data_IF_713151930822
#
_entry.id   IF_713151930822
#
_cell.length_a   1.000
_cell.length_b   1.000
_cell.length_c   1.000
_cell.angle_alpha   90.00
_cell.angle_beta   90.00
_cell.angle_gamma   90.00
#
_symmetry.space_group_name_H-M   'P 1'
#
loop_
_entity.id
_entity.type
_entity.pdbx_description
1 polymer ?
#
# COMPACT_ATOMS: atom_id res chain seq x y z
N UNK A 1 31.36 -7.86 16.76
CA UNK A 1 30.20 -7.23 16.47
C UNK A 1 29.02 -7.81 17.57
N UNK A 2 29.05 -7.63 18.23
CA UNK A 2 28.21 -8.49 19.22
C UNK A 2 26.51 -8.39 18.28
N UNK A 3 26.46 -9.55 18.32
CA UNK A 3 24.82 -9.48 17.50
C UNK A 3 23.78 -9.42 18.61
N UNK A 4 22.89 -8.37 18.18
CA UNK A 4 21.64 -7.87 18.75
C UNK A 4 20.59 -8.92 18.87
N UNK A 5 20.48 -9.27 20.24
CA UNK A 5 18.99 -10.12 20.38
C UNK A 5 17.75 -9.43 20.97
N UNK A 6 17.10 -10.10 19.66
CA UNK A 6 15.47 -9.30 19.87
C UNK A 6 14.71 -10.88 20.70
N UNK A 7 13.69 -10.44 21.01
CA UNK A 7 12.86 -11.33 21.64
C UNK A 7 11.68 -11.28 21.37
N UNK A 8 10.36 -11.95 20.59
CA UNK A 8 9.10 -11.75 20.69
C UNK A 8 8.23 -13.50 21.27
N UNK A 9 7.16 -13.04 21.61
CA UNK A 9 6.61 -14.18 22.18
C UNK A 9 6.82 -15.77 21.00
N UNK A 10 6.76 -16.81 21.44
CA UNK A 10 6.65 -18.00 21.00
C UNK A 10 5.15 -18.44 20.67
N UNK A 11 4.78 -19.66 19.70
CA UNK A 11 3.54 -20.25 19.51
C UNK A 11 3.05 -19.52 18.40
N UNK A 12 1.35 -19.52 18.22
CA UNK A 12 0.78 -18.85 17.14
C UNK A 12 1.37 -17.61 16.88
N UNK A 13 1.38 -17.02 15.79
CA UNK A 13 1.81 -15.59 15.67
C UNK A 13 0.50 -14.68 14.80
N UNK A 14 1.45 -13.43 14.96
CA UNK A 14 0.27 -12.32 14.33
C UNK A 14 0.58 -11.62 13.03
N UNK A 15 0.31 -10.72 12.32
CA UNK A 15 0.60 -9.49 11.71
C UNK A 15 1.56 -9.08 11.94
N UNK A 16 1.31 -8.23 13.42
CA UNK A 16 2.12 -7.36 14.25
C UNK A 16 3.43 -8.16 15.00
N UNK A 17 3.79 -9.21 15.12
CA UNK A 17 5.47 -9.49 15.48
C UNK A 17 5.88 -10.33 14.39
N UNK A 18 5.61 -10.14 13.37
CA UNK A 18 5.76 -10.72 12.01
C UNK A 18 6.15 -9.40 11.58
N UNK A 19 5.36 -8.58 11.31
CA UNK A 19 5.84 -6.96 10.80
C UNK A 19 6.81 -6.58 11.45
N UNK A 20 6.88 -6.43 12.75
CA UNK A 20 7.73 -6.10 13.61
C UNK A 20 9.17 -6.49 13.43
N UNK A 21 9.11 -7.68 13.47
CA UNK A 21 10.53 -8.63 12.69
C UNK A 21 11.32 -7.83 11.53
N UNK A 22 10.00 -7.73 10.64
CA UNK A 22 10.52 -7.33 9.25
C UNK A 22 11.14 -5.95 8.64
N UNK A 23 10.49 -4.90 9.62
CA UNK A 23 10.75 -4.15 9.89
C UNK A 23 12.13 -3.72 10.48
N UNK A 24 12.38 -4.22 11.80
CA UNK A 24 14.13 -4.82 12.29
C UNK A 24 15.17 -4.73 11.38
N UNK A 25 14.93 -5.66 11.14
CA UNK A 25 15.51 -6.16 9.42
C UNK A 25 16.14 -4.94 8.87
N UNK A 26 15.39 -3.80 8.17
CA UNK A 26 15.74 -3.23 7.58
C UNK A 26 16.70 -2.31 8.63
N UNK A 27 16.93 -2.23 10.16
CA UNK A 27 17.64 -1.27 10.86
C UNK A 27 18.85 -2.48 11.11
N UNK A 28 18.27 -3.56 11.34
CA UNK A 28 19.51 -4.72 12.45
C UNK A 28 19.62 -5.53 10.64
N UNK A 29 20.89 -5.89 10.10
CA UNK A 29 20.93 -6.72 9.09
C UNK A 29 21.21 -7.76 9.43
N UNK A 30 21.84 -7.93 10.86
CA UNK A 30 21.78 -9.47 11.52
C UNK A 30 21.41 -9.52 13.21
N UNK A 31 20.79 -9.73 13.46
CA UNK A 31 20.59 -10.11 15.33
C UNK A 31 19.92 -11.39 15.45
N UNK A 32 20.26 -11.74 16.42
CA UNK A 32 19.46 -13.35 17.19
C UNK A 32 17.97 -13.08 17.24
N UNK A 33 17.05 -13.82 16.90
CA UNK A 33 15.94 -13.55 17.36
C UNK A 33 15.68 -15.01 18.00
N UNK A 34 14.77 -14.54 19.44
CA UNK A 34 14.77 -15.88 19.94
C UNK A 34 12.99 -15.19 20.58
N UNK A 35 11.80 -16.37 20.29
CA UNK A 35 11.01 -17.07 20.36
C UNK A 35 10.62 -17.32 22.16
N UNK A 36 9.93 -16.61 22.60
CA UNK A 36 9.93 -17.16 24.20
C UNK A 36 8.40 -16.29 24.98
N UNK A 37 8.44 -17.20 26.33
CA UNK A 37 7.50 -16.04 27.34
C UNK A 37 8.00 -16.39 28.10
N UNK A 38 9.29 -16.63 28.35
CA UNK A 38 10.41 -17.01 29.50
C UNK A 38 10.80 -15.49 29.82
N UNK A 39 10.34 -15.27 31.10
CA UNK A 39 10.48 -13.29 31.60
C UNK A 39 12.61 -13.74 31.52
N UNK A 40 13.13 -14.40 32.30
CA UNK A 40 14.15 -14.01 32.48
C UNK A 40 15.33 -14.01 31.21
N UNK A 41 14.71 -14.85 29.67
CA UNK A 41 14.87 -14.40 28.73
C UNK A 41 15.11 -13.40 28.11
N UNK A 42 13.81 -12.54 28.12
CA UNK A 42 13.03 -11.33 27.74
C UNK A 42 13.81 -10.80 28.75
N UNK A 43 14.37 -10.66 29.91
CA UNK A 43 14.33 -9.36 30.66
C UNK A 43 16.08 -9.25 30.14
N UNK A 44 16.94 -10.38 29.41
CA UNK A 44 18.38 -10.17 28.49
C UNK A 44 18.13 -9.89 27.04
N UNK A 45 17.06 -9.74 26.49
CA UNK A 45 17.03 -9.25 24.77
C UNK A 45 17.38 -7.60 25.49
N UNK A 46 18.10 -7.18 23.91
CA UNK A 46 18.19 -5.80 23.90
C UNK A 46 16.72 -5.66 23.31
N UNK A 47 16.27 -5.81 22.43
CA UNK A 47 14.92 -5.24 22.00
C UNK A 47 13.87 -6.36 22.35
N UNK A 48 12.67 -6.06 22.69
CA UNK A 48 11.63 -6.87 23.03
C UNK A 48 10.41 -6.45 22.80
N UNK A 49 9.41 -7.24 21.75
CA UNK A 49 8.03 -6.97 20.60
C UNK A 49 7.27 -7.86 21.15
N UNK A 50 5.91 -7.66 21.25
CA UNK A 50 4.92 -8.05 21.69
C UNK A 50 4.71 -9.42 22.87
N UNK A 51 5.66 -8.75 24.11
CA UNK A 51 5.69 -10.01 24.70
C UNK A 51 6.39 -9.02 26.14
N UNK A 52 6.10 -9.22 27.00
CA UNK A 52 6.84 -8.54 28.67
C UNK A 52 6.36 -7.41 29.06
N UNK A 53 5.41 -6.50 28.11
CA UNK A 53 3.90 -6.17 29.03
C UNK A 53 4.65 -4.85 29.37
N UNK A 54 5.59 -3.72 28.68
CA UNK A 54 6.52 -2.75 28.76
C UNK A 54 6.63 -2.32 27.18
N UNK A 55 6.18 -1.04 27.53
CA UNK A 55 6.20 -0.33 26.08
C UNK A 55 7.17 1.13 26.77
N UNK A 56 8.81 0.91 26.64
CA UNK A 56 9.86 1.87 26.67
C UNK A 56 11.21 1.77 25.18
N UNK A 57 10.38 2.99 24.08
CA UNK A 57 11.08 2.92 23.18
C UNK A 57 12.61 2.78 24.00
N UNK A 58 13.05 3.67 24.54
CA UNK A 58 14.68 4.01 24.83
C UNK A 58 15.65 2.69 25.52
N UNK A 59 14.45 1.49 26.20
CA UNK A 59 14.76 0.54 27.15
C UNK A 59 14.85 -0.59 25.64
N UNK A 60 14.44 -0.10 24.34
CA UNK A 60 14.28 -1.35 23.29
C UNK A 60 13.23 -2.30 23.74
N UNK A 61 11.93 -1.81 23.86
CA UNK A 61 10.68 -2.45 24.71
C UNK A 61 9.52 -1.68 24.52
N UNK A 62 8.93 -2.72 23.33
CA UNK A 62 7.71 -2.80 22.26
C UNK A 62 6.44 -3.28 22.79
N UNK A 63 6.01 -3.26 23.59
CA UNK A 63 4.50 -4.51 23.69
C UNK A 63 3.68 -3.40 24.18
N UNK A 64 2.32 -3.73 23.94
CA UNK A 64 0.93 -3.07 24.05
C UNK A 64 0.02 -4.09 24.68
N UNK A 65 0.37 -4.81 25.59
CA UNK A 65 -0.06 -5.64 26.25
C UNK A 65 -0.71 -5.43 27.72
N UNK A 66 0.18 -4.43 28.44
CA UNK A 66 0.24 -3.35 29.67
C UNK A 66 -1.61 -3.37 29.66
N UNK A 67 -1.42 -3.29 30.96
CA UNK A 67 -2.59 -2.01 31.66
C UNK A 67 -2.58 -0.74 31.00
N UNK A 68 -3.58 -0.36 30.06
CA UNK A 68 -3.25 1.40 29.51
C UNK A 68 -3.15 1.33 28.15
N UNK A 69 -2.18 0.07 27.61
CA UNK A 69 -1.97 0.36 26.23
C UNK A 69 -0.71 0.58 25.84
N UNK A 70 -0.26 1.11 25.15
CA UNK A 70 0.99 2.18 24.54
C UNK A 70 0.52 3.21 23.94
N UNK A 71 -0.55 3.73 23.97
CA UNK A 71 -0.95 4.89 23.50
C UNK A 71 -1.43 4.41 22.28
N UNK A 72 -2.48 5.07 21.49
CA UNK A 72 -2.84 5.80 20.38
C UNK A 72 -2.71 6.96 19.12
N UNK A 73 -2.52 6.67 18.16
CA UNK A 73 -2.37 8.05 16.74
C UNK A 73 -3.86 8.79 17.43
N UNK A 74 -3.63 9.91 16.55
CA UNK A 74 -4.21 10.82 16.57
C UNK A 74 -5.51 10.81 15.89
N UNK A 75 -5.63 10.15 14.91
CA UNK A 75 -6.82 9.23 14.18
C UNK A 75 -7.48 8.33 15.51
N UNK A 76 -6.89 8.18 16.60
CA UNK A 76 -7.85 7.28 17.50
C UNK A 76 -7.42 5.41 17.62
N UNK A 77 -6.64 5.24 16.46
CA UNK A 77 -6.36 3.99 16.43
C UNK A 77 -4.93 3.65 17.33
N UNK A 78 -5.19 2.30 18.23
CA UNK A 78 -3.83 1.98 19.29
C UNK A 78 -2.71 1.74 18.48
N UNK A 79 -1.83 1.83 19.03
CA UNK A 79 -0.32 1.06 18.86
C UNK A 79 -0.37 -0.46 19.19
N UNK A 80 -0.45 -1.50 18.08
CA UNK A 80 0.33 -2.45 18.58
C UNK A 80 2.04 -2.27 18.35
N UNK A 81 2.99 -3.64 18.41
CA UNK A 81 4.20 -3.55 18.56
C UNK A 81 4.68 -3.09 16.66
N UNK A 82 4.13 -3.53 16.27
CA UNK A 82 4.46 -2.97 14.73
C UNK A 82 4.56 -1.16 14.79
N UNK A 83 3.62 -0.82 15.29
CA UNK A 83 3.37 0.38 15.28
C UNK A 83 4.47 0.95 16.30
N UNK A 84 4.39 0.86 17.00
CA UNK A 84 5.74 0.99 18.19
C UNK A 84 7.26 1.08 17.84
N UNK A 85 7.10 -0.02 16.71
CA UNK A 85 8.45 -0.11 16.23
C UNK A 85 8.59 0.68 14.80
N UNK A 86 7.64 1.37 14.12
CA UNK A 86 7.24 2.10 13.07
C UNK A 86 7.40 3.51 13.59
N UNK A 87 6.74 3.67 14.76
CA UNK A 87 7.10 5.23 15.39
C UNK A 87 8.15 5.24 15.71
N UNK A 88 9.23 4.57 16.18
CA UNK A 88 10.66 4.75 16.77
C UNK A 88 11.84 4.57 15.22
N UNK A 89 11.67 3.85 14.23
CA UNK A 89 12.27 3.36 13.31
C UNK A 89 11.74 3.80 11.62
N UNK A 90 10.59 4.20 11.66
CA UNK A 90 9.96 4.16 10.49
C UNK A 90 10.36 4.97 9.46
N UNK A 91 10.96 6.18 9.62
CA UNK A 91 11.43 7.62 9.30
C UNK A 91 12.84 6.82 8.87
N UNK A 92 13.41 6.25 9.46
CA UNK A 92 15.10 5.47 9.08
C UNK A 92 15.19 4.57 8.09
N UNK A 93 13.78 3.34 8.23
CA UNK A 93 13.71 2.69 7.12
C UNK A 93 13.51 3.07 5.97
N UNK A 94 12.56 4.73 6.02
CA UNK A 94 12.23 5.13 4.56
C UNK A 94 13.42 6.08 4.43
N UNK A 95 14.57 5.65 4.75
CA UNK A 95 16.06 6.82 4.09
C UNK A 95 15.79 8.14 4.88
N UNK A 96 15.31 8.46 6.05
CA UNK A 96 14.82 10.04 6.50
C UNK A 96 13.79 10.64 5.42
N UNK A 97 12.81 10.02 5.09
CA UNK A 97 11.75 10.74 3.70
C UNK A 97 10.72 10.29 4.99
N UNK A 98 9.59 11.86 5.53
CA UNK A 98 8.73 11.63 6.34
C UNK A 98 7.30 11.02 6.14
N UNK A 99 7.46 12.11 4.56
CA UNK A 99 6.08 11.82 3.71
C UNK A 99 5.71 9.93 3.53
N UNK A 100 7.10 9.12 3.05
CA UNK A 100 7.33 7.99 2.64
C UNK A 100 6.73 6.87 4.08
N UNK A 101 7.04 7.66 5.35
CA UNK A 101 6.62 6.79 5.99
C UNK A 101 5.68 7.57 6.72
N UNK A 102 5.41 8.31 6.71
CA UNK A 102 3.71 8.36 6.74
C UNK A 102 2.68 7.90 5.84
N UNK A 103 2.81 7.82 4.73
CA UNK A 103 2.39 6.81 3.55
C UNK A 103 2.01 5.58 3.90
N UNK A 104 3.60 4.71 4.61
CA UNK A 104 3.43 3.21 5.45
C UNK A 104 2.56 3.02 6.17
N UNK A 105 2.65 4.37 7.51
CA UNK A 105 2.26 4.11 8.42
C UNK A 105 0.46 4.06 8.10
N UNK A 106 -0.06 5.04 7.08
CA UNK A 106 -1.33 5.02 7.02
C UNK A 106 -1.70 3.97 6.24
N UNK A 107 -0.87 3.03 5.15
CA UNK A 107 -1.42 2.06 4.54
C UNK A 107 -1.25 0.95 4.59
N UNK A 108 -0.11 0.73 5.81
CA UNK A 108 -0.32 -1.03 6.26
C UNK A 108 -0.23 -0.98 7.76
N UNK A 109 0.49 -0.31 8.32
CA UNK A 109 1.18 -0.51 9.98
C UNK A 109 -0.01 0.24 10.44
N UNK A 110 -0.63 0.98 10.52
CA UNK A 110 -2.09 1.77 11.18
C UNK A 110 -2.83 1.02 10.85
N UNK A 111 -3.32 0.01 9.97
CA UNK A 111 -3.76 -0.98 9.27
C UNK A 111 -4.10 -2.17 10.24
N UNK A 112 -2.79 -2.49 10.04
CA UNK A 112 -2.04 -3.97 11.31
C UNK A 112 -2.28 -3.83 12.89
N UNK A 113 -2.04 -2.50 13.29
CA UNK A 113 -2.33 -2.30 14.20
C UNK A 113 -3.78 -1.84 14.87
N UNK A 114 -4.75 -1.87 13.94
CA UNK A 114 -6.15 -1.83 14.11
C UNK A 114 -7.01 -2.81 15.00
N UNK A 115 -5.91 -4.37 13.22
CA UNK A 115 -6.63 -5.54 13.64
C UNK A 115 -6.11 -6.09 14.68
N UNK A 116 -4.66 -5.89 15.06
CA UNK A 116 -4.29 -6.50 16.09
C UNK A 116 -4.82 -6.23 17.51
N UNK A 117 -5.05 -4.88 17.84
CA UNK A 117 -5.74 -4.16 19.02
C UNK A 117 -7.29 -3.96 18.68
N UNK A 118 -7.72 -4.84 18.19
CA UNK A 118 -9.26 -4.91 17.58
C UNK A 118 -9.98 -3.77 17.66
N UNK A 119 -9.63 -3.05 16.83
CA UNK A 119 -9.87 -1.51 17.09
C UNK A 119 -10.58 -1.64 15.35
N UNK A 120 -11.11 -2.32 14.93
CA UNK A 120 -11.90 -2.33 13.47
C UNK A 120 -13.36 -2.54 13.79
N UNK A 121 -14.18 -2.08 12.70
CA UNK A 121 -15.85 -1.89 12.66
C UNK A 121 -16.61 -3.18 11.75
N UNK A 122 -17.83 -3.67 12.33
CA UNK A 122 -18.55 -4.21 11.68
C UNK A 122 -17.67 -5.69 11.57
N UNK A 123 -18.08 -6.60 10.62
CA UNK A 123 -17.05 -8.17 10.07
C UNK A 123 -16.55 -8.02 9.02
N UNK A 124 -15.25 -8.56 9.21
CA UNK A 124 -14.57 -8.64 8.05
C UNK A 124 -14.66 -9.15 7.00
N UNK A 125 -14.71 -8.40 5.90
CA UNK A 125 -15.07 -8.58 4.32
C UNK A 125 -13.67 -8.73 4.08
N UNK A 126 -13.86 -10.38 3.29
CA UNK A 126 -12.60 -10.39 2.21
C UNK A 126 -11.65 -11.45 3.22
N UNK A 127 -10.30 -11.33 2.22
CA UNK A 127 -9.05 -11.83 2.88
C UNK A 127 -8.25 -10.81 3.18
N UNK A 128 -8.16 -10.43 4.82
CA UNK A 128 -6.74 -9.53 5.04
C UNK A 128 -5.55 -10.01 5.28
N UNK A 129 -4.75 -8.64 5.30
CA UNK A 129 -3.27 -9.14 5.44
C UNK A 129 -2.78 -9.71 6.89
N UNK A 130 -3.56 -9.60 7.39
CA UNK A 130 -3.43 -9.88 8.81
C UNK A 130 -4.02 -11.55 8.87
N UNK A 131 -4.89 -11.80 8.30
CA UNK A 131 -5.50 -13.14 8.05
C UNK A 131 -4.51 -14.07 7.37
N UNK A 132 -3.82 -13.29 6.16
CA UNK A 132 -2.88 -14.11 5.64
C UNK A 132 -1.60 -13.94 6.19
N UNK A 133 -1.04 -13.47 7.23
CA UNK A 133 -0.09 -14.27 7.77
C UNK A 133 -0.11 -15.15 8.52
N UNK A 134 -1.82 -15.26 9.30
CA UNK A 134 -2.37 -15.90 10.28
C UNK A 134 -2.27 -17.11 9.23
N UNK A 135 -2.20 -17.21 8.30
CA UNK A 135 -2.75 -18.64 7.71
C UNK A 135 -1.06 -19.54 7.16
N UNK A 136 0.05 -18.90 7.65
CA UNK A 136 1.32 -19.29 7.59
C UNK A 136 1.39 -20.29 9.22
N UNK A 137 0.50 -19.52 9.88
CA UNK A 137 0.46 -20.43 11.67
C UNK A 137 0.05 -22.18 11.38
N UNK A 138 0.73 -22.88 11.83
CA UNK A 138 0.42 -24.84 11.41
C UNK A 138 -0.70 -24.66 11.93
N UNK A 139 -1.69 -25.36 10.78
CA UNK A 139 -3.07 -26.16 11.10
C UNK A 139 -2.91 -27.28 12.46
N UNK A 140 -3.62 -27.39 13.40
CA UNK A 140 -3.79 -28.82 14.05
C UNK A 140 -3.58 -29.78 13.36
N UNK A 141 -3.09 -30.24 12.08
CA UNK A 141 -2.74 -31.29 11.14
C UNK A 141 -1.86 -31.77 10.86
N UNK A 142 -0.95 -30.27 10.97
CA UNK A 142 0.36 -30.35 10.43
C UNK A 142 1.28 -30.81 11.63
N UNK A 143 2.37 -31.51 11.56
CA UNK A 143 3.56 -31.52 12.16
C UNK A 143 4.87 -30.53 11.65
N UNK A 144 4.56 -29.21 11.98
CA UNK A 144 5.25 -28.70 11.76
C UNK A 144 5.69 -27.31 12.94
N UNK A 145 6.71 -26.86 13.06
CA UNK A 145 7.29 -25.87 13.83
C UNK A 145 6.91 -24.64 13.76
N UNK A 146 6.55 -23.64 14.93
CA UNK A 146 5.92 -22.75 14.98
C UNK A 146 7.03 -21.38 14.47
N UNK A 147 8.41 -21.94 14.48
CA UNK A 147 9.24 -20.59 14.06
C UNK A 147 10.05 -20.97 12.75
N UNK A 148 9.87 -22.20 12.16
CA UNK A 148 9.92 -22.08 10.73
C UNK A 148 8.98 -21.39 9.81
N UNK A 149 7.28 -21.61 10.36
CA UNK A 149 6.62 -20.74 9.79
C UNK A 149 6.54 -19.72 10.08
N UNK A 150 7.03 -19.01 10.92
CA UNK A 150 7.27 -17.69 11.45
C UNK A 150 8.70 -17.17 10.64
N UNK A 151 9.24 -17.71 10.35
CA UNK A 151 10.44 -16.81 9.42
C UNK A 151 10.34 -17.27 8.03
N UNK A 152 9.18 -17.76 7.92
CA UNK A 152 8.72 -17.68 6.39
C UNK A 152 7.71 -16.90 5.95
N UNK A 153 6.94 -16.67 7.48
CA UNK A 153 5.76 -15.24 7.68
C UNK A 153 6.64 -13.88 7.62
N UNK A 154 7.67 -14.11 8.24
CA UNK A 154 8.57 -12.76 7.93
C UNK A 154 9.42 -12.69 6.67
N UNK A 155 9.56 -13.58 5.71
CA UNK A 155 10.36 -13.20 4.25
C UNK A 155 9.16 -12.86 3.63
N UNK A 156 8.02 -13.19 3.71
CA UNK A 156 6.38 -13.08 3.16
C UNK A 156 6.71 -11.39 3.32
N UNK A 157 6.34 -10.92 4.72
CA UNK A 157 6.10 -9.49 5.02
C UNK A 157 7.31 -8.45 5.09
N UNK A 158 8.38 -9.10 4.99
CA UNK A 158 9.53 -7.93 4.42
C UNK A 158 9.57 -7.99 3.04
N UNK A 159 9.02 -8.54 2.27
CA UNK A 159 8.93 -8.73 0.80
C UNK A 159 7.58 -7.24 0.60
N UNK A 160 6.78 -7.30 1.65
CA UNK A 160 5.32 -6.61 1.56
C UNK A 160 5.63 -5.34 1.72
N UNK A 161 6.58 -5.06 2.93
CA UNK A 161 6.73 -4.03 3.47
C UNK A 161 7.61 -3.43 2.69
N UNK A 162 8.71 -3.96 2.10
CA UNK A 162 9.38 -2.92 0.78
C UNK A 162 8.90 -2.52 0.22
N UNK A 163 7.93 -3.10 -0.64
CA UNK A 163 6.72 -2.88 -1.70
C UNK A 163 5.90 -1.60 -1.45
N UNK A 164 5.45 -1.69 -0.55
CA UNK A 164 4.33 -0.56 0.49
C UNK A 164 5.86 0.97 0.01
N UNK A 165 6.50 0.28 0.89
CA UNK A 165 7.88 1.86 1.05
C UNK A 165 8.11 2.24 -0.61
N UNK A 166 8.41 1.50 -1.51
CA UNK A 166 8.67 1.71 -3.01
C UNK A 166 7.45 2.06 -3.65
N UNK A 167 6.25 1.60 -3.23
CA UNK A 167 5.15 2.39 -3.73
C UNK A 167 4.84 3.41 -3.19
N UNK A 168 5.42 4.07 -1.78
CA UNK A 168 5.21 5.34 -1.15
C UNK A 168 5.97 6.47 -2.00
N UNK A 169 7.67 5.54 -2.27
CA UNK A 169 8.41 6.67 -2.59
C UNK A 169 7.96 6.90 -4.23
N UNK A 170 7.55 5.67 -4.99
CA UNK A 170 6.92 6.23 -6.22
C UNK A 170 6.07 7.34 -6.99
N UNK A 171 5.10 7.26 -5.67
CA UNK A 171 3.78 8.03 -5.52
C UNK A 171 3.84 9.01 -4.79
N UNK A 172 4.96 9.77 -3.96
CA UNK A 172 5.65 11.14 -4.20
C UNK A 172 6.68 11.70 -5.01
N UNK A 173 7.12 10.79 -5.53
CA UNK A 173 7.42 11.43 -6.72
C UNK A 173 7.63 11.61 -7.78
N UNK A 174 6.27 10.79 -8.09
CA UNK A 174 5.46 11.10 -8.60
C UNK A 174 4.53 12.23 -8.73
N UNK A 175 4.22 12.76 -8.02
CA UNK A 175 3.59 14.05 -7.42
C UNK A 175 3.87 15.25 -8.28
N UNK A 176 4.95 15.61 -7.93
CA UNK A 176 5.52 16.66 -8.88
C UNK A 176 5.16 17.02 -10.74
N UNK A 177 5.26 15.54 -11.27
CA UNK A 177 5.12 15.36 -12.78
C UNK A 177 3.31 15.28 -12.84
N UNK A 178 2.41 14.97 -12.02
CA UNK A 178 1.34 14.90 -11.68
C UNK A 178 0.85 16.41 -11.52
N UNK A 179 1.42 17.13 -10.67
CA UNK A 179 0.97 18.58 -10.73
C UNK A 179 1.10 19.76 -11.38
N UNK A 180 2.48 18.93 -12.12
CA UNK A 180 3.06 20.51 -13.66
C UNK A 180 2.09 19.40 -14.77
N UNK A 181 1.76 18.26 -14.87
CA UNK A 181 0.45 17.91 -15.74
C UNK A 181 -0.83 18.79 -15.62
N UNK A 182 -0.63 18.96 -14.49
CA UNK A 182 -2.88 19.77 -14.03
C UNK A 182 -1.89 20.75 -14.92
N UNK A 183 -0.86 22.15 -14.00
CA UNK A 183 -0.96 23.07 -13.95
C UNK A 183 -0.93 23.74 -15.77
N UNK A 184 -0.18 22.62 -16.81
CA UNK A 184 -0.11 22.68 -18.00
C UNK A 184 -1.35 22.29 -19.16
N UNK A 185 -2.38 21.50 -18.02
CA UNK A 185 -3.16 21.10 -18.81
C UNK A 185 -3.73 21.99 -19.54
N UNK A 186 -3.85 21.71 -21.42
CA UNK A 186 -4.95 22.44 -22.15
C UNK A 186 -6.43 22.93 -21.77
N UNK A 187 -6.84 21.55 -21.78
CA UNK A 187 -8.38 21.50 -21.11
C UNK A 187 -8.30 20.95 -19.44
N UNK A 188 -8.19 21.77 -18.26
CA UNK A 188 -8.34 21.15 -17.20
C UNK A 188 -8.96 19.77 -17.01
N UNK A 189 -10.12 19.62 -17.78
CA UNK A 189 -10.87 18.18 -17.85
C UNK A 189 -9.84 17.15 -18.13
N UNK A 190 -8.84 17.42 -18.96
CA UNK A 190 -7.50 16.25 -19.68
C UNK A 190 -6.56 16.52 -19.18
N UNK A 191 -6.26 15.39 -18.25
CA UNK A 191 -4.45 15.61 -17.84
C UNK A 191 -3.42 14.51 -19.03
N UNK A 192 -2.54 15.46 -19.46
CA UNK A 192 -1.57 14.27 -20.34
C UNK A 192 -0.53 14.48 -19.39
N UNK A 193 -0.17 12.66 -19.33
CA UNK A 193 1.26 12.72 -18.92
C UNK A 193 2.36 12.50 -19.68
N UNK A 194 3.44 12.24 -19.95
CA UNK A 194 4.29 11.74 -20.95
C UNK A 194 4.83 10.74 -20.68
N UNK A 195 4.75 10.16 -19.77
CA UNK A 195 4.79 8.56 -19.26
C UNK A 195 3.94 7.92 -18.22
N UNK A 196 4.01 7.08 -17.95
CA UNK A 196 3.16 6.01 -17.06
C UNK A 196 3.05 6.74 -15.25
N UNK A 197 2.93 7.09 -14.88
CA UNK A 197 2.93 7.82 -13.40
C UNK A 197 1.54 7.27 -12.50
N UNK A 198 1.91 7.00 -11.08
CA UNK A 198 1.08 6.95 -10.20
C UNK A 198 -0.02 8.27 -9.73
N UNK A 199 -1.11 8.59 -10.80
CA UNK A 199 -1.53 9.86 -10.66
C UNK A 199 -3.02 9.90 -9.63
N UNK A 200 -3.65 8.65 -9.82
CA UNK A 200 -4.75 8.86 -8.97
C UNK A 200 -4.78 10.23 -7.86
N UNK A 201 -3.91 9.86 -6.73
CA UNK A 201 -3.98 10.24 -5.33
C UNK A 201 -3.81 12.16 -5.83
N UNK A 202 -2.72 12.52 -6.39
CA UNK A 202 -2.59 13.56 -7.01
C UNK A 202 -3.82 14.35 -7.65
N UNK A 203 -3.98 13.65 -8.85
CA UNK A 203 -4.87 14.08 -9.76
C UNK A 203 -6.75 14.87 -8.56
N UNK A 204 -6.65 13.73 -7.83
CA UNK A 204 -7.88 14.10 -6.78
C UNK A 204 -7.80 15.27 -5.77
N UNK A 205 -6.38 15.12 -4.99
CA UNK A 205 -5.85 16.36 -4.59
C UNK A 205 -5.90 18.01 -5.04
N UNK A 206 -5.70 17.86 -6.63
CA UNK A 206 -4.87 18.39 -7.14
C UNK A 206 -6.10 19.44 -7.89
N UNK A 207 -6.61 18.59 -8.91
CA UNK A 207 -8.08 18.55 -9.62
C UNK A 207 -9.33 18.68 -9.52
N UNK A 208 -10.14 19.38 -9.27
CA UNK A 208 -12.16 19.00 -9.05
C UNK A 208 -12.06 18.75 -10.39
N UNK A 209 -11.86 19.70 -11.70
CA UNK A 209 -11.89 19.37 -12.81
C UNK A 209 -11.76 18.36 -13.57
N UNK A 210 -10.76 17.39 -13.69
CA UNK A 210 -9.73 16.65 -14.35
C UNK A 210 -11.14 15.43 -14.30
N UNK A 211 -11.15 14.80 -15.74
CA UNK A 211 -12.09 14.10 -15.63
C UNK A 211 -11.55 12.42 -16.72
N UNK A 212 -10.56 13.28 -17.45
CA UNK A 212 -9.47 11.86 -17.99
C UNK A 212 -8.43 11.91 -17.97
N UNK A 213 -7.31 11.31 -17.49
CA UNK A 213 -5.88 11.16 -17.49
C UNK A 213 -5.04 10.19 -18.99
N UNK A 214 -4.59 10.98 -19.81
CA UNK A 214 -3.81 10.49 -21.03
C UNK A 214 -2.64 10.44 -20.68
N UNK A 215 -1.84 8.41 -21.03
CA UNK A 215 -0.72 8.62 -20.97
C UNK A 215 -0.41 7.55 -21.94
N UNK A 216 1.16 6.96 -21.94
CA UNK A 216 1.39 6.01 -22.74
C UNK A 216 1.82 4.64 -21.98
N UNK A 217 1.05 4.08 -22.48
CA UNK A 217 1.54 2.43 -21.91
C UNK A 217 3.19 2.03 -22.51
N UNK A 218 3.98 1.09 -21.51
CA UNK A 218 5.36 0.36 -21.58
C UNK A 218 4.80 -0.20 -22.69
N UNK A 219 4.71 -0.61 -23.35
CA UNK A 219 4.23 -1.17 -24.70
C UNK A 219 4.63 -0.21 -26.20
N UNK A 220 4.16 1.55 -25.86
CA UNK A 220 3.48 2.73 -26.41
C UNK A 220 2.73 3.31 -27.46
N UNK A 221 1.92 2.02 -26.76
CA UNK A 221 0.50 2.65 -26.96
C UNK A 221 -0.08 3.66 -25.85
N UNK A 222 -1.30 4.28 -26.79
CA UNK A 222 -1.77 5.39 -25.58
C UNK A 222 -2.97 4.60 -25.09
N UNK A 223 -2.93 5.53 -23.72
CA UNK A 223 -4.40 4.97 -23.27
C UNK A 223 -4.80 6.42 -22.56
N UNK A 224 -6.39 6.49 -22.66
CA UNK A 224 -7.57 7.73 -21.78
C UNK A 224 -8.08 6.69 -20.82
N UNK A 225 -7.85 6.99 -19.46
CA UNK A 225 -8.21 6.46 -17.94
C UNK A 225 -9.21 7.56 -17.46
N UNK A 226 -10.47 7.13 -17.00
CA UNK A 226 -11.53 8.24 -16.07
C UNK A 226 -10.81 8.13 -15.19
N UNK A 227 -10.66 9.64 -14.18
CA UNK A 227 -10.09 9.94 -12.80
C UNK A 227 -11.80 9.30 -12.27
N UNK A 228 -11.71 8.41 -11.07
CA UNK A 228 -12.58 7.63 -9.96
C UNK A 228 -13.02 9.07 -9.41
N UNK A 229 -14.74 8.74 -8.93
CA UNK A 229 -15.34 10.17 -8.46
C UNK A 229 -14.58 10.01 -6.96
N UNK A 230 -14.30 8.75 -5.94
CA UNK A 230 -13.65 8.73 -5.25
C UNK A 230 -12.63 7.40 -5.35
N UNK A 231 -11.24 7.81 -4.20
CA UNK A 231 -10.28 7.16 -4.16
C UNK A 231 -10.51 5.65 -4.22
N UNK A 232 -10.50 4.49 -4.64
CA UNK A 232 -10.68 3.00 -4.60
C UNK A 232 -12.15 2.80 -5.06
N UNK A 233 -13.13 3.65 -5.21
CA UNK A 233 -14.38 3.52 -6.01
C UNK A 233 -14.16 3.13 -7.52
N UNK A 234 -15.22 2.24 -8.10
CA UNK A 234 -15.51 2.25 -9.48
C UNK A 234 -16.33 2.89 -10.37
N UNK A 235 -17.46 4.26 -9.34
CA UNK A 235 -17.39 4.95 -9.98
C UNK A 235 -16.09 6.12 -10.23
N UNK A 236 -16.52 6.49 -11.74
CA UNK A 236 -15.77 7.53 -12.64
C UNK A 236 -16.74 8.76 -12.34
N UNK A 237 -15.80 10.06 -12.35
CA UNK A 237 -16.24 11.52 -12.08
C UNK A 237 -16.91 11.68 -14.00
N UNK A 238 -16.66 11.22 -14.85
CA UNK A 238 -17.83 11.01 -16.26
C UNK A 238 -17.16 9.66 -17.27
N UNK A 239 -17.84 8.81 -16.63
CA UNK A 239 -17.19 7.61 -17.87
C UNK A 239 -17.27 7.77 -19.27
N UNK A 240 -16.54 7.08 -19.99
CA UNK A 240 -16.41 7.34 -21.41
C UNK A 240 -17.34 6.61 -21.90
N UNK A 241 -17.96 7.37 -23.62
CA UNK A 241 -19.43 7.17 -24.31
C UNK A 241 -19.86 5.74 -24.07
N UNK A 242 -21.01 5.75 -23.71
CA UNK A 242 -21.65 4.77 -23.93
C UNK A 242 -21.58 3.37 -25.06
N UNK A 243 -21.57 4.16 -26.32
CA UNK A 243 -21.66 3.65 -27.22
C UNK A 243 -20.15 2.40 -27.77
N UNK A 244 -19.23 2.97 -27.04
CA UNK A 244 -18.00 2.24 -26.99
C UNK A 244 -17.52 0.61 -26.22
N UNK A 245 -18.52 0.81 -24.96
CA UNK A 245 -18.46 -0.38 -23.98
C UNK A 245 -17.86 -1.46 -24.65
N UNK A 246 -16.85 -2.11 -24.41
CA UNK A 246 -16.68 -3.05 -24.79
C UNK A 246 -16.10 -3.68 -26.27
N UNK A 247 -16.42 -2.72 -27.19
CA UNK A 247 -15.81 -2.60 -28.41
C UNK A 247 -14.00 -2.90 -28.57
N UNK A 248 -14.07 -3.01 -29.91
CA UNK A 248 -12.48 -4.25 -29.74
C UNK A 248 -12.07 -3.43 -31.36
N UNK A 249 -10.71 -3.13 -32.02
CA UNK A 249 -10.51 -2.43 -33.14
C UNK A 249 -11.44 -2.27 -34.10
N UNK A 250 -12.01 -2.66 -35.08
CA UNK A 250 -12.93 -2.45 -36.31
C UNK A 250 -14.05 -1.63 -35.80
N UNK A 251 -14.48 -2.26 -34.78
CA UNK A 251 -16.06 -2.34 -33.88
C UNK A 251 -15.69 -0.70 -33.76
N UNK A 252 -15.13 -0.71 -32.41
CA UNK A 252 -14.48 0.57 -32.08
C UNK A 252 -14.02 1.38 -33.07
N UNK A 253 -13.28 1.08 -33.92
CA UNK A 253 -12.65 2.25 -35.04
C UNK A 253 -14.13 3.21 -35.88
N UNK A 254 -15.08 2.11 -36.04
CA UNK A 254 -16.25 2.35 -36.97
C UNK A 254 -17.01 3.58 -36.05
N UNK A 255 -16.99 3.43 -34.44
CA UNK A 255 -18.16 4.21 -33.69
C UNK A 255 -17.18 5.43 -33.19
N UNK A 256 -15.37 4.98 -33.52
CA UNK A 256 -14.85 6.52 -33.25
C UNK A 256 -14.64 7.29 -34.80
N UNK A 257 -14.28 6.53 -35.60
CA UNK A 257 -13.99 7.30 -36.56
C UNK A 257 -12.60 7.30 -36.56
N UNK A 258 -11.76 6.54 -35.88
CA UNK A 258 -10.35 6.34 -35.75
C UNK A 258 -9.55 5.29 -35.88
N UNK A 259 -8.43 5.29 -37.27
CA UNK A 259 -8.43 4.09 -37.23
C UNK A 259 -7.51 3.03 -36.55
N UNK A 260 -6.48 3.66 -35.55
CA UNK A 260 -5.85 3.14 -34.28
C UNK A 260 -6.62 2.77 -33.73
N UNK A 261 -7.81 2.76 -33.24
CA UNK A 261 -8.54 2.94 -31.92
C UNK A 261 -8.61 1.02 -31.96
N UNK A 262 -7.97 0.76 -30.55
CA UNK A 262 -7.59 -0.59 -30.28
C UNK A 262 -8.84 -0.92 -29.11
N UNK A 263 -9.29 -0.17 -28.10
CA UNK A 263 -10.29 -1.38 -27.49
C UNK A 263 -10.60 0.08 -26.51
N UNK A 264 -12.15 -0.32 -25.61
CA UNK A 264 -12.42 0.27 -24.72
C UNK A 264 -13.72 -1.00 -23.75
N UNK A 265 -12.80 -0.66 -22.65
CA UNK A 265 -13.49 -1.28 -21.68
C UNK A 265 -15.26 -1.41 -21.23
N UNK A 266 -15.45 -2.47 -21.41
CA UNK A 266 -17.09 -2.61 -21.16
C UNK A 266 -17.52 -1.90 -20.03
N UNK A 267 -17.03 -1.67 -18.82
CA UNK A 267 -17.17 -0.50 -18.01
C UNK A 267 -16.75 0.59 -18.11
N UNK A 268 -16.41 0.68 -19.34
CA UNK A 268 -16.18 2.51 -19.69
C UNK A 268 -14.80 3.19 -18.58
N UNK A 269 -14.38 2.64 -17.98
CA UNK A 269 -13.48 3.35 -17.46
C UNK A 269 -11.83 3.43 -18.11
N UNK A 270 -12.01 3.09 -19.31
CA UNK A 270 -10.75 3.18 -19.99
C UNK A 270 -10.61 2.55 -21.55
N UNK A 271 -9.91 3.27 -22.62
CA UNK A 271 -9.36 3.17 -23.52
C UNK A 271 -8.29 3.35 -23.89
N UNK A 272 -7.75 2.24 -25.42
CA UNK A 272 -6.88 3.16 -25.69
C UNK A 272 -6.91 3.13 -27.14
N UNK A 273 -5.57 3.94 -27.68
CA UNK A 273 -5.17 3.46 -29.65
C UNK A 273 -3.77 3.28 -29.62
N UNK A 274 -3.42 3.10 -30.90
CA UNK A 274 -2.14 2.92 -31.30
C UNK A 274 -1.38 4.63 -30.65
N UNK A 275 -1.67 5.67 -31.04
CA UNK A 275 -1.25 7.29 -31.19
C UNK A 275 -1.81 7.81 -30.10
N UNK A 276 -0.94 9.00 -29.91
CA UNK A 276 -1.22 10.16 -28.71
C UNK A 276 -2.09 10.95 -29.70
N UNK A 277 -2.28 11.42 -30.84
CA UNK A 277 -3.36 12.08 -31.40
C UNK A 277 -4.17 10.99 -31.21
N UNK A 278 -5.11 10.29 -31.68
CA UNK A 278 -6.13 9.39 -31.69
C UNK A 278 -6.78 9.21 -30.15
N UNK A 279 -6.14 9.29 -29.24
CA UNK A 279 -6.20 8.94 -27.75
C UNK A 279 -7.00 10.05 -27.46
N UNK A 280 -6.43 11.60 -27.80
CA UNK A 280 -6.61 12.99 -27.34
C UNK A 280 -7.78 12.97 -28.03
N UNK A 281 -8.09 12.70 -29.42
CA UNK A 281 -9.40 12.94 -30.03
C UNK A 281 -10.19 11.87 -29.33
N UNK A 282 -9.97 11.03 -28.89
CA UNK A 282 -11.14 10.22 -28.01
C UNK A 282 -10.94 11.28 -26.58
N UNK A 283 -10.30 11.20 -25.96
CA UNK A 283 -10.59 12.40 -24.95
C UNK A 283 -11.66 13.58 -25.09
N UNK A 284 -11.04 14.41 -26.05
CA UNK A 284 -12.06 15.59 -26.74
C UNK A 284 -13.37 15.19 -26.50
N UNK A 285 -13.49 13.37 -27.65
CA UNK A 285 -14.82 13.19 -27.95
C UNK A 285 -15.78 12.83 -26.63
N UNK A 286 -15.25 12.09 -25.47
CA UNK A 286 -15.57 11.37 -24.23
C UNK A 286 -16.16 12.95 -23.13
N UNK A 287 -15.38 14.31 -23.60
CA UNK A 287 -15.65 15.32 -22.66
C UNK A 287 -16.75 16.20 -23.39
N UNK A 288 -17.14 15.89 -24.60
CA UNK A 288 -18.29 16.59 -25.48
C UNK A 288 -19.30 15.41 -25.53
N UNK A 289 -19.13 14.48 -25.15
CA UNK A 289 -20.56 13.36 -24.73
C UNK A 289 -21.35 12.97 -23.76
#
# INVERSE_FOLDING_TARGET
MTDITIATHNGNFHADDVFSVAALKCIFPSFNLIRTRDLEVIAKADIVLDVGGIYDPEAGRFDHHQRGGAGERENGIPYSSFGLIWKKYGVEICEGNEDVANSVDSGLVSTIDAVDCGHVEGVSKGISLSQTISMFNPTWQEESHYDVCFDEAVAFASRILARFIASANGGISARSIVAEAIENAVDPRIIVLKQYTPWKRTVHSLSEEALYVVYPSDTGQWRIQTVPAELGSFEDRKSLPAPWAGLSNKELQDVTGLDDAMFCHNGLFIAGSESFESTMKMASMAVEA
#
